data_IF_113874841192
#
_entry.id   IF_113874841192
#
_cell.length_a   1.000
_cell.length_b   1.000
_cell.length_c   1.000
_cell.angle_alpha   90.00
_cell.angle_beta   90.00
_cell.angle_gamma   90.00
#
_symmetry.space_group_name_H-M   'P 1'
#
loop_
_entity.id
_entity.type
_entity.pdbx_description
1 polymer ?
#
# COMPACT_ATOMS: atom_id res chain seq x y z
N UNK A 1 1.78 -15.25 11.74
CA UNK A 1 3.77 -14.82 12.62
C UNK A 1 2.85 -14.58 13.87
N UNK A 2 1.77 -14.97 14.23
CA UNK A 2 1.39 -15.10 16.15
C UNK A 2 0.85 -13.75 16.64
N UNK A 3 0.47 -12.76 15.75
CA UNK A 3 0.06 -11.76 16.20
C UNK A 3 -1.27 -11.67 17.53
N UNK A 4 -1.51 -10.38 18.78
CA UNK A 4 -2.51 -11.40 19.38
C UNK A 4 -3.85 -10.22 18.54
N UNK A 5 -4.57 -10.94 18.61
CA UNK A 5 -6.13 -10.17 18.89
C UNK A 5 -6.53 -8.96 19.74
N UNK A 6 -6.15 -7.60 19.66
CA UNK A 6 -7.23 -6.73 20.72
C UNK A 6 -7.67 -5.59 19.80
N UNK A 7 -8.64 -5.68 20.66
CA UNK A 7 -8.90 -3.61 20.19
C UNK A 7 -7.96 -2.69 21.16
N UNK A 8 -7.56 -3.19 22.38
CA UNK A 8 -6.91 -2.67 23.16
C UNK A 8 -5.60 -2.21 22.59
N UNK A 9 -5.20 -1.10 22.63
CA UNK A 9 -4.08 -0.45 21.80
C UNK A 9 -2.86 0.23 22.29
N UNK A 10 -2.85 0.08 23.75
CA UNK A 10 -2.17 0.18 24.80
C UNK A 10 -1.34 -0.84 24.64
N UNK A 11 0.47 0.32 24.56
CA UNK A 11 1.42 0.28 24.36
C UNK A 11 1.73 -0.79 23.20
N UNK A 12 1.15 -0.56 21.89
CA UNK A 12 1.04 -1.10 20.74
C UNK A 12 1.93 0.12 20.06
N UNK A 13 2.69 -0.04 19.10
CA UNK A 13 3.19 0.99 18.40
C UNK A 13 2.38 0.88 16.88
N UNK A 14 2.48 -0.48 16.87
CA UNK A 14 2.08 -0.82 15.28
C UNK A 14 0.65 -1.17 15.39
N UNK A 15 -0.48 -1.35 14.36
CA UNK A 15 -1.37 -1.73 14.63
C UNK A 15 -1.98 -2.59 13.44
N UNK A 16 -2.24 -3.32 12.87
CA UNK A 16 -2.60 -4.31 12.03
C UNK A 16 -4.46 -4.41 11.94
N UNK A 17 -4.82 -4.21 10.62
CA UNK A 17 -5.88 -3.86 9.99
C UNK A 17 -6.41 -4.18 8.95
N UNK A 18 -7.77 -4.97 8.98
CA UNK A 18 -8.10 -5.96 7.87
C UNK A 18 -9.32 -4.96 7.01
N UNK A 19 -8.57 -4.64 5.00
CA UNK A 19 -9.80 -3.93 4.98
C UNK A 19 -10.66 -4.83 3.85
N UNK A 20 -11.39 -6.02 3.77
CA UNK A 20 -11.94 -6.34 3.08
C UNK A 20 -13.14 -5.80 2.24
N UNK A 21 -12.60 -4.74 1.24
CA UNK A 21 -12.76 -4.15 0.18
C UNK A 21 -12.78 -4.33 -0.96
N UNK A 22 -14.03 -4.30 -2.26
CA UNK A 22 -13.62 -4.77 -3.76
C UNK A 22 -14.64 -4.23 -4.50
N UNK A 23 -15.19 -3.13 -4.21
CA UNK A 23 -15.93 -2.43 -4.98
C UNK A 23 -15.26 -1.41 -5.91
N UNK A 24 -14.29 -1.12 -5.99
CA UNK A 24 -13.21 -0.23 -6.91
C UNK A 24 -12.78 -0.74 -7.79
N UNK A 25 -12.56 -2.08 -8.05
CA UNK A 25 -11.55 -2.50 -8.85
C UNK A 25 -12.15 -2.96 -10.56
N UNK A 26 -11.38 -3.69 -10.86
CA UNK A 26 -12.31 -3.82 -12.45
C UNK A 26 -13.21 -4.93 -12.37
N UNK A 27 -14.42 -5.32 -13.21
CA UNK A 27 -15.52 -5.85 -12.88
C UNK A 27 -15.11 -7.29 -13.54
N UNK A 28 -13.97 -7.90 -13.60
CA UNK A 28 -13.49 -9.22 -14.21
C UNK A 28 -12.47 -9.94 -12.85
N UNK A 29 -12.19 -9.03 -12.27
CA UNK A 29 -11.42 -9.77 -11.27
C UNK A 29 -11.87 -9.63 -9.75
N UNK A 30 -12.96 -9.54 -9.63
CA UNK A 30 -13.07 -9.56 -7.97
C UNK A 30 -12.68 -10.62 -6.96
N UNK A 31 -12.50 -9.99 -5.86
CA UNK A 31 -12.07 -10.97 -4.83
C UNK A 31 -11.37 -10.73 -3.35
N UNK A 32 -10.59 -8.87 -4.07
CA UNK A 32 -9.95 -8.57 -3.04
C UNK A 32 -10.39 -8.19 -1.60
N UNK A 33 -11.36 -8.46 -1.61
CA UNK A 33 -12.23 -8.72 -0.37
C UNK A 33 -11.68 -9.63 0.81
N UNK A 34 -11.14 -10.60 0.31
CA UNK A 34 -11.08 -11.85 0.76
C UNK A 34 -9.20 -12.09 0.82
N UNK A 35 -8.51 -10.71 0.69
CA UNK A 35 -7.16 -10.92 0.78
C UNK A 35 -6.61 -10.87 2.57
N UNK A 36 -7.14 -10.01 3.10
CA UNK A 36 -7.15 -10.13 4.49
C UNK A 36 -7.36 -11.03 5.19
N UNK A 37 -8.19 -11.85 4.77
CA UNK A 37 -8.33 -13.73 5.37
C UNK A 37 -6.82 -14.47 4.60
N UNK A 38 -7.17 -14.34 3.40
CA UNK A 38 -5.66 -14.72 2.47
C UNK A 38 -4.55 -14.71 3.08
N UNK A 39 -4.21 -13.10 3.51
CA UNK A 39 -3.32 -12.97 4.13
C UNK A 39 -2.92 -13.43 5.46
N UNK A 40 -3.84 -13.67 6.29
CA UNK A 40 -3.63 -14.18 7.42
C UNK A 40 -2.94 -15.47 7.85
N UNK A 41 -3.96 -16.03 6.64
CA UNK A 41 -3.60 -17.39 6.74
C UNK A 41 -2.41 -17.55 6.40
N UNK A 42 -1.94 -17.52 5.29
CA UNK A 42 -0.27 -17.60 4.85
C UNK A 42 0.46 -17.27 5.79
N UNK A 43 0.00 -16.29 6.76
CA UNK A 43 1.42 -15.31 7.90
C UNK A 43 2.00 -16.11 8.37
N UNK A 44 1.26 -17.86 8.41
CA UNK A 44 1.65 -18.67 9.74
C UNK A 44 3.15 -19.20 8.75
N UNK A 45 3.42 -19.27 7.62
CA UNK A 45 4.33 -19.83 6.86
C UNK A 45 5.65 -18.09 7.10
N UNK A 46 5.09 -17.45 7.72
CA UNK A 46 6.24 -15.95 7.96
C UNK A 46 7.08 -16.14 9.50
N UNK A 47 8.06 -16.08 9.35
CA UNK A 47 9.05 -15.70 10.29
C UNK A 47 9.50 -14.47 10.92
N UNK A 48 9.58 -13.79 12.04
CA UNK A 48 9.93 -12.88 12.34
C UNK A 48 11.15 -12.42 11.83
N UNK A 49 12.02 -13.24 11.97
CA UNK A 49 13.47 -12.34 12.02
C UNK A 49 13.94 -13.01 10.58
N UNK A 50 14.48 -11.53 9.64
CA UNK A 50 15.35 -12.13 8.65
C UNK A 50 16.91 -11.40 8.41
N UNK A 51 17.64 -12.25 8.61
CA UNK A 51 18.79 -12.45 8.82
C UNK A 51 19.01 -12.12 7.42
N UNK A 52 20.89 -11.25 7.09
CA UNK A 52 21.27 -10.40 7.61
C UNK A 52 20.47 -8.91 7.89
N UNK A 53 19.67 -8.73 7.36
CA UNK A 53 19.07 -7.27 7.42
C UNK A 53 18.10 -7.15 8.16
N UNK A 54 17.37 -7.76 9.04
CA UNK A 54 16.80 -7.73 10.48
C UNK A 54 16.64 -9.00 11.10
N UNK A 55 17.56 -9.07 11.86
CA UNK A 55 17.96 -9.70 12.92
C UNK A 55 17.31 -9.76 14.18
N UNK A 56 16.17 -9.38 13.98
CA UNK A 56 15.12 -8.70 15.29
C UNK A 56 13.87 -8.66 14.96
N UNK A 57 12.98 -9.18 16.19
CA UNK A 57 11.52 -9.38 16.09
C UNK A 57 10.65 -8.55 16.24
N UNK A 58 10.24 -7.72 14.81
CA UNK A 58 9.32 -6.53 14.57
C UNK A 58 8.50 -6.51 15.86
N UNK A 59 7.33 -7.79 15.61
CA UNK A 59 6.41 -7.82 16.42
C UNK A 59 6.46 -7.53 17.67
N UNK A 60 7.46 -7.67 17.99
CA UNK A 60 8.10 -7.31 20.22
C UNK A 60 8.14 -6.26 19.67
N UNK A 61 8.87 -5.66 19.58
CA UNK A 61 9.88 -4.51 19.31
C UNK A 61 8.34 -3.01 18.79
N UNK A 62 7.83 -3.55 18.21
CA UNK A 62 6.37 -2.70 17.92
C UNK A 62 5.33 -3.20 19.16
N UNK A 63 5.42 -4.24 19.34
CA UNK A 63 4.39 -4.54 20.54
C UNK A 63 2.74 -4.91 19.83
N UNK A 64 2.79 -5.49 18.55
CA UNK A 64 2.24 -5.46 16.87
C UNK A 64 0.75 -6.05 17.75
N UNK A 65 -0.21 -5.55 17.74
CA UNK A 65 -1.44 -6.31 17.64
C UNK A 65 -2.59 -6.05 16.37
N UNK A 66 -3.46 -6.87 16.39
CA UNK A 66 -4.31 -7.25 14.80
C UNK A 66 -5.48 -7.17 15.49
N UNK A 67 -5.95 -5.55 15.06
CA UNK A 67 -7.63 -5.31 15.23
C UNK A 67 -8.54 -6.09 14.76
N UNK A 68 -8.39 -6.74 13.99
CA UNK A 68 -9.20 -7.85 13.10
C UNK A 68 -9.81 -6.53 11.74
N UNK A 69 -10.77 -7.36 11.37
CA UNK A 69 -11.33 -6.21 9.90
C UNK A 69 -11.88 -5.07 10.20
N UNK A 70 -11.78 -3.97 9.40
CA UNK A 70 -12.80 -2.79 9.16
C UNK A 70 -14.35 -3.37 8.66
N UNK A 71 -15.47 -2.94 8.92
CA UNK A 71 -16.77 -3.45 8.92
C UNK A 71 -17.08 -2.82 6.84
N UNK A 72 -16.81 -3.15 5.67
CA UNK A 72 -16.98 -3.27 4.50
C UNK A 72 -18.42 -3.80 3.82
N UNK A 73 -19.16 -2.82 3.23
CA UNK A 73 -20.65 -3.57 2.94
C UNK A 73 -20.53 -3.06 1.72
N UNK A 74 -20.31 -4.57 0.84
CA UNK A 74 -20.45 -4.56 -0.58
C UNK A 74 -21.72 -3.66 -1.36
N UNK A 75 -21.22 -2.99 -2.38
CA UNK A 75 -22.36 -2.18 -2.89
C UNK A 75 -22.97 -0.75 -1.90
N UNK A 76 -21.93 -0.57 -1.06
CA UNK A 76 -22.34 0.66 0.04
C UNK A 76 -21.03 1.32 -0.33
N UNK A 77 -20.25 1.87 -1.15
CA UNK A 77 -18.79 2.26 -1.48
C UNK A 77 -18.85 3.49 -0.37
N UNK A 78 -19.24 4.51 -0.42
CA UNK A 78 -19.05 5.63 0.67
C UNK A 78 -19.10 5.34 1.81
N UNK A 79 -19.80 4.67 2.02
CA UNK A 79 -20.27 3.78 4.04
C UNK A 79 -18.96 3.55 4.35
N UNK A 80 -18.88 2.36 3.11
CA UNK A 80 -17.37 1.69 3.12
C UNK A 80 -16.01 2.64 3.52
N UNK A 81 -16.10 3.41 2.71
CA UNK A 81 -15.12 4.55 2.95
C UNK A 81 -15.21 5.45 4.11
N UNK A 82 -15.72 5.86 4.68
CA UNK A 82 -16.23 6.78 5.87
C UNK A 82 -15.93 5.49 6.76
N UNK A 83 -16.23 4.33 6.70
CA UNK A 83 -15.62 3.59 7.76
C UNK A 83 -14.05 3.22 8.13
N UNK A 84 -13.55 3.28 7.26
CA UNK A 84 -12.28 2.75 6.71
C UNK A 84 -11.82 4.00 7.40
N UNK A 85 -11.60 5.15 6.45
CA UNK A 85 -11.47 6.43 7.21
C UNK A 85 -11.31 6.72 8.93
N UNK A 86 -12.27 6.19 9.26
CA UNK A 86 -12.81 5.68 10.61
C UNK A 86 -11.68 5.05 11.66
N UNK A 87 -11.53 3.70 11.20
CA UNK A 87 -10.58 2.75 11.95
C UNK A 87 -9.35 3.82 11.62
N UNK A 88 -9.00 3.83 10.67
CA UNK A 88 -7.63 4.52 10.45
C UNK A 88 -7.09 5.56 11.12
N UNK A 89 -8.08 6.49 11.53
CA UNK A 89 -7.79 7.51 12.25
C UNK A 89 -7.96 7.02 13.72
N UNK A 90 -8.78 6.93 13.99
CA UNK A 90 -8.41 6.02 15.61
C UNK A 90 -7.20 5.11 15.85
N UNK A 91 -6.48 4.76 14.84
CA UNK A 91 -5.69 4.05 15.23
C UNK A 91 -4.24 5.20 15.44
N UNK A 92 -4.08 5.76 14.46
CA UNK A 92 -3.44 6.98 14.10
C UNK A 92 -2.73 7.75 15.10
N UNK A 93 -4.68 8.41 15.26
CA UNK A 93 -4.56 9.24 16.65
C UNK A 93 -4.67 8.77 18.10
N UNK A 94 -3.62 7.62 18.19
CA UNK A 94 -3.68 6.90 19.36
C UNK A 94 -1.78 7.16 19.60
N UNK A 95 -1.46 7.67 18.48
CA UNK A 95 0.14 7.61 18.24
C UNK A 95 0.73 5.96 18.25
N UNK A 96 -0.25 5.68 16.57
CA UNK A 96 0.29 3.88 16.48
C UNK A 96 0.44 4.48 15.15
N UNK A 97 1.30 3.52 14.63
CA UNK A 97 1.26 3.09 12.93
C UNK A 97 0.04 2.21 12.42
N UNK A 98 -0.74 2.58 11.82
CA UNK A 98 -1.88 1.86 10.96
C UNK A 98 -0.78 0.97 9.94
N UNK A 99 -1.32 -0.49 10.19
CA UNK A 99 -0.51 -1.16 9.07
C UNK A 99 -1.69 -2.03 8.25
N UNK A 100 -2.26 -1.73 7.07
CA UNK A 100 -3.87 -2.48 6.24
C UNK A 100 -3.27 -3.06 5.50
N UNK A 101 -3.63 -4.38 5.77
CA UNK A 101 -3.84 -5.50 4.56
C UNK A 101 -5.28 -5.00 3.95
N UNK A 102 -5.36 -5.00 2.25
CA UNK A 102 -6.28 -4.55 2.03
C UNK A 102 -7.34 -5.56 1.22
N UNK A 103 -8.22 -4.51 0.61
CA UNK A 103 -8.81 -4.80 -0.75
C UNK A 103 -8.12 -4.64 -1.85
N UNK A 104 -9.65 -3.61 -2.68
CA UNK A 104 -8.17 -3.20 -4.13
C UNK A 104 -7.74 -1.80 -3.28
N UNK A 105 -7.32 -1.15 -4.43
CA UNK A 105 -6.48 0.03 -4.07
C UNK A 105 -7.14 1.26 -3.92
N UNK A 106 -8.76 0.99 -4.24
CA UNK A 106 -9.37 2.36 -3.30
C UNK A 106 -9.53 2.47 -2.33
N UNK A 107 -8.80 1.41 -1.40
CA UNK A 107 -8.52 1.28 -0.07
C UNK A 107 -8.10 2.31 0.41
N UNK A 108 -6.55 3.26 -0.35
CA UNK A 108 -6.05 4.02 -0.32
C UNK A 108 -6.77 5.40 0.00
N UNK A 109 -7.53 5.78 -0.85
CA UNK A 109 -8.34 6.93 -0.48
C UNK A 109 -8.72 7.53 0.76
N UNK A 110 -9.65 6.54 1.91
CA UNK A 110 -10.05 7.08 2.74
C UNK A 110 -9.12 7.03 3.96
N UNK A 111 -7.93 6.09 3.73
CA UNK A 111 -6.59 6.22 4.72
C UNK A 111 -5.71 6.99 5.05
N UNK A 112 -5.76 8.09 2.97
CA UNK A 112 -5.10 9.08 3.15
C UNK A 112 -6.04 10.17 3.22
N UNK A 113 -7.35 10.09 3.85
CA UNK A 113 -8.07 11.11 4.74
C UNK A 113 -7.93 10.93 5.83
N UNK A 114 -7.56 9.90 6.62
CA UNK A 114 -7.57 9.56 7.55
C UNK A 114 -6.02 10.16 8.04
N UNK A 115 -5.14 10.20 7.57
CA UNK A 115 -3.82 10.49 7.96
C UNK A 115 -3.56 11.65 7.65
N UNK A 116 -4.36 12.86 6.76
CA UNK A 116 -3.84 14.31 6.40
C UNK A 116 -4.49 14.75 7.58
N UNK A 117 -5.43 14.56 8.21
CA UNK A 117 -6.07 15.08 9.43
C UNK A 117 -4.67 15.32 10.76
N UNK A 118 -4.07 14.43 10.92
CA UNK A 118 -2.73 14.08 11.36
C UNK A 118 -1.53 14.58 11.00
N UNK A 119 -1.58 14.76 9.69
CA UNK A 119 0.18 15.41 9.38
C UNK A 119 -0.73 15.82 7.92
N UNK A 120 -0.57 17.09 7.78
CA UNK A 120 -1.02 18.17 7.02
C UNK A 120 -0.17 18.41 5.57
N UNK A 121 1.35 17.70 5.91
CA UNK A 121 2.43 17.54 4.75
C UNK A 121 2.51 16.29 4.25
N UNK A 122 1.77 15.33 4.41
CA UNK A 122 1.58 13.97 4.16
C UNK A 122 2.05 14.08 2.76
N UNK A 123 3.45 13.11 2.89
CA UNK A 123 3.70 12.66 1.69
C UNK A 123 2.95 10.76 1.05
N UNK A 124 3.16 10.45 -0.07
CA UNK A 124 2.98 9.33 -0.49
C UNK A 124 3.84 8.87 -1.71
N UNK A 125 3.99 7.44 -1.17
CA UNK A 125 5.19 6.56 -1.61
C UNK A 125 4.00 5.72 -2.29
N UNK A 126 3.97 5.34 -3.40
CA UNK A 126 3.21 4.47 -3.86
C UNK A 126 4.04 3.86 -4.90
N UNK A 127 3.72 2.38 -4.82
CA UNK A 127 4.86 1.19 -5.37
C UNK A 127 3.43 0.09 -6.08
N UNK A 128 3.80 0.12 -7.50
CA UNK A 128 2.45 -0.33 -8.10
C UNK A 128 2.99 -0.51 -9.46
N UNK A 129 2.10 -1.15 -10.47
CA UNK A 129 2.32 -1.23 -11.81
C UNK A 129 1.48 -0.27 -12.55
N UNK A 130 0.75 0.17 -11.91
CA UNK A 130 -0.78 1.55 -11.96
C UNK A 130 0.39 2.48 -11.25
N UNK A 131 -0.39 4.06 -11.60
CA UNK A 131 -0.32 4.84 -11.37
C UNK A 131 -1.78 5.33 -10.36
N UNK A 132 -2.29 4.79 -10.86
CA UNK A 132 -3.85 4.92 -10.20
C UNK A 132 -4.69 6.76 -10.38
N UNK A 133 -4.33 7.36 -11.02
CA UNK A 133 -4.13 8.57 -11.22
C UNK A 133 -5.14 8.99 -12.40
N UNK A 134 -5.66 7.79 -13.33
CA UNK A 134 -6.70 8.41 -14.24
C UNK A 134 -8.07 9.70 -14.08
N UNK A 135 -7.98 10.04 -14.58
CA UNK A 135 -9.32 11.38 -14.69
C UNK A 135 -10.59 10.84 -14.17
N UNK A 136 -10.49 9.74 -14.93
CA UNK A 136 -12.04 9.10 -14.71
C UNK A 136 -12.27 8.04 -16.31
N UNK A 137 -12.81 7.09 -16.27
CA UNK A 137 -12.70 6.10 -16.81
C UNK A 137 -13.10 6.57 -17.99
N UNK A 138 -13.29 7.89 -18.40
CA UNK A 138 -13.61 8.34 -20.06
C UNK A 138 -15.19 7.68 -20.09
N UNK A 139 -16.02 6.97 -19.47
CA UNK A 139 -17.19 6.40 -19.65
C UNK A 139 -18.88 7.28 -19.29
N UNK A 140 -19.78 7.47 -20.10
CA UNK A 140 -20.91 8.58 -19.56
C UNK A 140 -21.40 8.13 -18.28
N UNK A 141 -21.34 7.39 -17.23
CA UNK A 141 -21.27 7.00 -15.77
C UNK A 141 -19.96 6.90 -15.50
N UNK A 142 -18.97 7.73 -15.07
CA UNK A 142 -18.17 7.77 -14.54
C UNK A 142 -18.26 8.36 -12.89
N UNK A 143 -18.05 6.81 -12.83
CA UNK A 143 -17.83 6.65 -11.22
C UNK A 143 -16.94 7.06 -10.29
N UNK A 144 -16.85 8.16 -10.03
CA UNK A 144 -15.94 8.94 -9.00
C UNK A 144 -14.91 7.89 -8.58
N UNK A 145 -14.99 6.98 -7.71
CA UNK A 145 -14.60 6.11 -6.63
C UNK A 145 -14.20 5.23 -7.65
N UNK A 146 -12.93 4.83 -7.97
CA UNK A 146 -12.50 3.58 -8.21
C UNK A 146 -11.12 3.29 -8.13
N UNK A 147 -10.52 2.45 -8.03
CA UNK A 147 -8.86 1.91 -7.95
C UNK A 147 -8.39 2.79 -9.11
N UNK A 148 -8.41 3.13 -10.02
CA UNK A 148 -7.93 3.87 -10.61
C UNK A 148 -7.86 5.10 -10.67
N UNK A 149 -8.64 5.67 -10.44
CA UNK A 149 -8.74 7.13 -9.96
C UNK A 149 -8.70 7.65 -8.51
N UNK A 150 -7.77 6.75 -7.60
CA UNK A 150 -7.38 6.94 -6.21
C UNK A 150 -6.62 7.97 -6.07
N UNK A 151 -5.17 8.43 -6.71
CA UNK A 151 -4.48 8.95 -6.44
C UNK A 151 -5.13 10.71 -6.91
N UNK A 152 -5.95 10.26 -8.12
CA UNK A 152 -6.57 11.75 -8.57
C UNK A 152 -7.28 12.35 -7.88
N UNK A 153 -8.22 11.64 -7.21
CA UNK A 153 -9.04 12.25 -5.79
C UNK A 153 -8.57 12.19 -4.93
N UNK A 154 -6.67 11.85 -4.30
CA UNK A 154 -6.13 12.07 -3.36
C UNK A 154 -5.65 13.65 -3.41
N UNK A 155 -5.48 13.92 -4.86
CA UNK A 155 -4.94 15.46 -5.51
C UNK A 155 -5.96 16.48 -5.52
N UNK A 156 -7.15 16.14 -6.05
CA UNK A 156 -8.12 16.71 -5.56
C UNK A 156 -8.58 17.43 -4.63
N UNK A 157 -8.65 16.55 -3.93
CA UNK A 157 -8.80 16.65 -2.07
C UNK A 157 -7.68 17.82 -1.58
N UNK A 158 -6.34 17.68 -1.76
CA UNK A 158 -5.23 18.02 -1.14
C UNK A 158 -4.81 17.05 0.11
N UNK A 159 -4.51 16.02 -0.18
CA UNK A 159 -4.65 14.73 0.75
C UNK A 159 -3.06 14.47 1.15
N UNK A 160 -2.15 14.98 -0.22
CA UNK A 160 -0.58 14.88 0.16
C UNK A 160 0.10 15.85 -0.83
N UNK A 161 0.84 16.42 -0.54
CA UNK A 161 1.81 17.30 -1.08
C UNK A 161 2.86 16.36 -2.16
N UNK A 162 1.88 16.60 -3.49
CA UNK A 162 2.00 16.12 -4.59
C UNK A 162 3.50 16.38 -4.75
N UNK A 163 4.06 17.66 -5.32
CA UNK A 163 5.62 17.48 -5.49
C UNK A 163 6.39 16.93 -4.78
N UNK A 164 5.93 16.12 -3.84
CA UNK A 164 6.89 15.57 -3.30
C UNK A 164 6.77 13.25 -2.67
N UNK A 165 5.36 13.72 -3.59
CA UNK A 165 4.99 11.93 -3.42
C UNK A 165 5.20 11.75 -4.79
N UNK A 166 5.34 10.19 -5.09
CA UNK A 166 5.98 9.08 -5.69
C UNK A 166 4.96 7.93 -6.16
N UNK A 167 4.71 7.86 -7.90
CA UNK A 167 4.66 6.73 -7.78
C UNK A 167 5.66 5.81 -8.85
N UNK A 168 6.27 4.56 -8.35
CA UNK A 168 7.15 3.80 -8.67
C UNK A 168 6.87 2.43 -9.10
N UNK A 169 7.35 1.81 -10.61
CA UNK A 169 7.03 0.78 -10.77
C UNK A 169 5.89 0.88 -12.17
N UNK A 170 5.39 1.88 -12.51
CA UNK A 170 4.24 1.69 -13.07
C UNK A 170 4.35 1.42 -14.63
N UNK A 171 3.45 0.17 -15.74
CA UNK A 171 4.16 -0.35 -16.50
C UNK A 171 2.94 -1.07 -17.94
N UNK A 172 3.54 -1.49 -18.70
CA UNK A 172 2.23 -2.14 -19.14
C UNK A 172 1.68 -1.70 -20.00
N UNK A 173 -0.13 -2.23 -20.06
CA UNK A 173 -1.18 -1.42 -21.00
C UNK A 173 -1.80 -0.60 -20.11
N UNK A 174 -2.62 0.49 -21.18
CA UNK A 174 -2.98 1.79 -20.29
C UNK A 174 -4.70 1.83 -21.07
N UNK A 175 -5.71 1.98 -20.28
CA UNK A 175 -6.64 2.18 -20.99
C UNK A 175 -6.84 3.50 -21.54
N UNK A 176 -6.34 4.31 -21.52
CA UNK A 176 -5.94 5.99 -22.56
C UNK A 176 -4.47 6.39 -22.50
N UNK A 177 -4.90 6.98 -23.24
CA UNK A 177 -3.55 7.81 -23.88
C UNK A 177 -2.76 8.85 -23.04
N UNK A 178 -2.09 9.19 -22.59
CA UNK A 178 -1.58 10.43 -21.90
C UNK A 178 -1.45 10.06 -19.99
N UNK A 179 -2.01 9.10 -19.46
CA UNK A 179 -2.02 8.63 -18.09
C UNK A 179 -0.88 8.97 -17.45
N UNK A 180 0.24 8.84 -17.81
CA UNK A 180 1.65 9.21 -17.44
C UNK A 180 1.92 10.40 -17.65
N UNK A 181 1.72 11.59 -18.66
CA UNK A 181 1.75 12.87 -18.54
C UNK A 181 0.41 13.70 -17.41
N UNK A 182 -0.30 13.26 -17.65
CA UNK A 182 -1.33 13.22 -16.63
C UNK A 182 -0.91 13.33 -15.01
N UNK A 183 -0.28 11.83 -14.69
CA UNK A 183 0.21 11.88 -13.29
C UNK A 183 0.88 12.94 -13.17
N UNK A 184 1.70 13.21 -14.27
CA UNK A 184 3.15 14.16 -13.72
C UNK A 184 2.44 15.70 -13.37
N UNK A 185 1.35 16.23 -14.66
CA UNK A 185 0.11 17.01 -14.17
C UNK A 185 -0.20 17.53 -13.26
N UNK A 186 -0.60 16.24 -12.55
CA UNK A 186 -1.15 16.27 -11.02
C UNK A 186 0.10 16.97 -9.78
N UNK A 187 1.08 16.85 -10.41
CA UNK A 187 2.46 17.22 -9.49
C UNK A 187 3.15 15.93 -9.08
N UNK A 188 2.88 14.58 -9.12
CA UNK A 188 3.31 13.83 -8.94
C UNK A 188 4.80 13.35 -9.52
N UNK A 189 5.95 13.44 -8.66
CA UNK A 189 6.91 12.35 -9.18
C UNK A 189 6.45 10.39 -10.25
N UNK A 190 6.89 10.52 -11.07
CA UNK A 190 6.53 9.26 -11.72
C UNK A 190 7.80 8.80 -12.17
N UNK A 191 8.35 7.71 -11.47
CA UNK A 191 9.52 6.89 -11.84
C UNK A 191 8.59 5.30 -12.35
N UNK A 192 8.40 5.32 -14.20
CA UNK A 192 7.74 4.51 -14.42
C UNK A 192 9.29 2.90 -14.58
N UNK A 193 8.53 1.79 -14.58
CA UNK A 193 9.60 0.70 -14.24
C UNK A 193 10.79 0.70 -15.44
N UNK A 194 10.39 1.43 -16.98
CA UNK A 194 11.49 1.38 -17.62
C UNK A 194 12.71 2.54 -17.29
N UNK A 195 12.44 3.51 -16.37
CA UNK A 195 13.50 4.01 -15.82
C UNK A 195 13.85 3.58 -14.73
N UNK A 196 12.87 3.09 -13.67
CA UNK A 196 12.97 1.80 -12.67
C UNK A 196 14.96 1.47 -13.10
N UNK A 197 14.39 0.23 -14.17
CA UNK A 197 15.52 -0.35 -14.42
C UNK A 197 16.71 -0.26 -15.37
N UNK A 198 16.15 1.12 -15.42
CA UNK A 198 17.77 2.50 -16.37
C UNK A 198 18.37 2.81 -15.79
N UNK A 199 17.63 3.15 -14.69
CA UNK A 199 18.64 3.74 -13.50
C UNK A 199 19.46 2.91 -12.09
N UNK A 200 18.48 1.84 -12.45
CA UNK A 200 19.04 0.58 -11.32
C UNK A 200 18.14 1.31 -10.20
N UNK A 201 17.98 0.52 -8.91
CA UNK A 201 17.30 0.42 -7.64
C UNK A 201 17.95 1.33 -6.75
N UNK A 202 19.39 1.22 -6.45
CA UNK A 202 20.27 2.15 -6.09
C UNK A 202 20.05 3.37 -6.23
N UNK A 203 19.90 4.20 -7.64
CA UNK A 203 20.13 5.59 -7.59
C UNK A 203 18.53 5.97 -7.77
N UNK A 204 17.48 4.91 -8.03
CA UNK A 204 15.95 5.75 -7.51
C UNK A 204 16.21 5.32 -6.26
N UNK A 205 15.88 4.91 -5.15
CA UNK A 205 15.99 4.76 -3.42
C UNK A 205 16.83 6.10 -3.08
N UNK A 206 17.91 6.19 -3.67
CA UNK A 206 18.35 7.54 -2.72
C UNK A 206 18.03 9.27 -3.43
N UNK A 207 17.36 9.00 -4.65
CA UNK A 207 16.10 9.95 -4.77
C UNK A 207 14.95 10.18 -4.26
N UNK A 208 14.86 8.60 -3.80
CA UNK A 208 13.34 8.85 -2.74
C UNK A 208 14.08 9.27 -1.31
N UNK A 209 14.62 8.66 -0.79
CA UNK A 209 15.62 9.29 0.58
C UNK A 209 15.90 10.95 0.40
N UNK A 210 16.35 11.68 -0.77
CA UNK A 210 16.38 12.66 -0.66
C UNK A 210 15.03 13.92 -0.21
N UNK A 211 14.19 13.02 -1.34
CA UNK A 211 12.62 13.94 -1.25
C UNK A 211 11.92 13.60 0.22
N UNK A 212 12.07 12.38 0.17
CA UNK A 212 11.03 12.07 1.61
C UNK A 212 11.33 12.13 2.66
N UNK A 213 12.90 12.40 3.26
CA UNK A 213 13.42 12.38 4.59
C UNK A 213 13.13 13.51 5.11
N UNK A 214 12.50 13.00 6.45
CA UNK A 214 11.85 13.95 7.31
C UNK A 214 10.00 14.40 6.96
N UNK A 215 9.93 13.78 6.19
CA UNK A 215 8.49 14.12 5.69
C UNK A 215 7.63 12.58 6.11
N UNK A 216 6.24 12.46 6.99
CA UNK A 216 5.79 11.81 7.21
C UNK A 216 5.34 11.09 5.94
N UNK A 217 5.75 9.87 5.82
CA UNK A 217 5.23 9.05 4.74
C UNK A 217 4.04 8.09 4.22
N UNK A 218 3.46 8.03 3.58
CA UNK A 218 2.17 6.98 3.73
C UNK A 218 2.46 6.40 2.53
N UNK A 219 3.26 4.93 2.89
CA UNK A 219 3.29 3.91 1.91
C UNK A 219 2.13 2.74 1.82
N UNK A 220 1.56 3.12 0.66
CA UNK A 220 1.07 1.93 -0.38
C UNK A 220 1.65 1.08 -0.98
N UNK A 221 1.63 0.01 -1.09
CA UNK A 221 2.16 -1.40 -1.88
C UNK A 221 1.52 -1.77 -2.50
N UNK A 222 1.12 -1.77 -3.30
CA UNK A 222 -0.22 -2.56 -4.68
C UNK A 222 1.23 -3.97 -4.96
N UNK A 223 0.31 -4.83 -4.44
CA UNK A 223 1.22 -6.30 -4.88
C UNK A 223 1.00 -6.82 -6.20
N UNK A 224 0.65 -6.07 -6.96
CA UNK A 224 1.06 -6.12 -8.62
C UNK A 224 1.82 -5.19 -9.19
N UNK A 225 2.67 -4.53 -8.08
CA UNK A 225 4.25 -4.23 -8.43
C UNK A 225 4.89 -5.54 -9.20
N UNK A 226 4.88 -6.47 -8.25
CA UNK A 226 5.74 -7.88 -8.37
C UNK A 226 5.25 -8.39 -9.70
N UNK A 227 6.02 -9.21 -10.18
CA UNK A 227 5.49 -9.90 -11.32
C UNK A 227 4.16 -10.93 -11.66
N UNK A 228 3.56 -11.50 -12.69
CA UNK A 228 2.74 -11.98 -11.89
C UNK A 228 3.41 -13.79 -12.12
N UNK A 229 4.29 -13.88 -12.68
CA UNK A 229 4.88 -15.55 -12.33
C UNK A 229 5.27 -15.13 -10.99
N UNK A 230 5.18 -14.28 -9.76
CA UNK A 230 5.66 -14.82 -8.77
C UNK A 230 4.16 -13.82 -7.69
N UNK A 231 3.58 -13.39 -7.97
CA UNK A 231 2.11 -13.04 -7.16
C UNK A 231 0.90 -12.61 -8.69
N UNK A 232 0.21 -13.98 -8.80
CA UNK A 232 -0.43 -14.01 -9.79
C UNK A 232 -1.66 -13.63 -9.12
N UNK A 233 -2.14 -13.55 -8.08
CA UNK A 233 -3.58 -13.39 -7.70
C UNK A 233 -3.56 -11.62 -6.55
N UNK A 234 -3.35 -11.18 -8.22
CA UNK A 234 -4.34 -9.79 -7.68
C UNK A 234 -5.21 -9.02 -8.69
N UNK A 235 -5.04 -7.91 -8.34
CA UNK A 235 -6.50 -7.75 -9.36
C UNK A 235 -6.41 -6.88 -10.22
N UNK A 236 -5.48 -6.50 -10.95
CA UNK A 236 -5.07 -6.44 -12.24
C UNK A 236 -3.59 -6.24 -12.71
N UNK A 237 -3.10 -8.10 -12.56
CA UNK A 237 -1.66 -8.21 -12.71
C UNK A 237 -1.33 -6.85 -14.13
N UNK A 238 -0.08 -7.17 -14.01
CA UNK A 238 0.67 -6.47 -15.64
C UNK A 238 1.83 -7.77 -15.17
N UNK A 239 2.13 -7.88 -16.46
CA UNK A 239 3.68 -8.59 -16.97
C UNK A 239 4.85 -7.40 -17.08
N UNK A 240 6.03 -8.25 -16.79
CA UNK A 240 7.39 -7.70 -16.69
C UNK A 240 7.60 -6.72 -15.31
N UNK A 241 7.49 -7.35 -14.42
CA UNK A 241 7.27 -6.66 -13.12
C UNK A 241 8.17 -7.03 -12.07
N UNK A 242 8.44 -6.67 -11.02
CA UNK A 242 9.55 -7.17 -10.05
C UNK A 242 9.53 -8.31 -9.66
N UNK A 243 10.60 -9.41 -9.77
CA UNK A 243 11.17 -10.69 -8.95
C UNK A 243 10.50 -10.28 -7.45
N UNK A 244 10.16 -11.16 -6.70
CA UNK A 244 9.92 -11.55 -5.67
C UNK A 244 11.31 -11.15 -4.89
N UNK A 245 12.62 -11.26 -5.08
CA UNK A 245 13.68 -10.59 -4.74
C UNK A 245 13.82 -9.48 -4.93
N UNK A 246 13.31 -8.32 -6.15
CA UNK A 246 14.03 -7.20 -6.20
C UNK A 246 13.06 -6.47 -5.92
N UNK A 247 11.39 -6.77 -5.66
CA UNK A 247 10.65 -6.39 -4.65
C UNK A 247 10.83 -5.79 -3.04
N UNK A 248 11.43 -7.54 -2.54
CA UNK A 248 11.67 -7.01 -1.65
C UNK A 248 13.13 -6.29 -1.32
N UNK A 249 13.63 -6.61 -1.67
CA UNK A 249 15.57 -5.89 -1.92
C UNK A 249 14.77 -4.13 -2.00
N UNK A 250 14.26 -4.00 -3.06
CA UNK A 250 13.78 -2.44 -2.91
C UNK A 250 13.03 -1.66 -1.91
N UNK A 251 12.43 -2.42 -1.07
CA UNK A 251 10.78 -2.38 -0.17
C UNK A 251 12.70 -1.99 1.28
N UNK A 252 13.62 -2.67 1.35
CA UNK A 252 14.43 -3.18 2.36
C UNK A 252 15.21 -1.14 2.26
N UNK A 253 15.29 -1.46 1.05
CA UNK A 253 16.01 0.09 0.51
C UNK A 253 15.43 1.59 1.00
N UNK A 254 14.29 1.47 1.36
CA UNK A 254 13.17 2.70 1.61
C UNK A 254 14.13 2.56 3.70
N UNK A 255 14.63 1.43 3.96
CA UNK A 255 14.94 1.90 5.46
C UNK A 255 15.56 3.38 5.69
N UNK A 256 14.97 3.77 6.95
CA UNK A 256 14.99 5.06 7.55
C UNK A 256 14.28 6.39 7.23
N UNK A 257 13.14 5.80 6.17
CA UNK A 257 11.85 6.70 6.01
C UNK A 257 11.24 6.85 7.44
N UNK A 258 10.37 7.80 7.30
CA UNK A 258 9.58 8.37 8.33
C UNK A 258 7.99 7.81 7.81
N UNK A 259 7.85 6.51 7.66
CA UNK A 259 6.38 5.85 7.25
C UNK A 259 5.25 6.10 9.01
N UNK A 260 4.24 6.40 8.45
CA UNK A 260 3.22 6.94 9.17
C UNK A 260 2.12 6.20 9.31
N UNK A 261 1.94 5.69 7.81
CA UNK A 261 0.70 4.57 7.67
C UNK A 261 1.84 3.66 6.32
N UNK A 262 1.15 2.23 6.45
CA UNK A 262 1.28 1.18 5.55
C UNK A 262 -0.06 0.77 4.89
N UNK A 263 -0.05 0.44 3.87
CA UNK A 263 -0.86 -0.32 3.16
C UNK A 263 -0.43 -0.82 1.94
N UNK A 264 -0.86 -2.34 2.13
CA UNK A 264 -0.78 -3.82 1.49
C UNK A 264 -1.99 -4.30 0.85
N UNK A 265 -2.24 -3.80 -0.28
CA UNK A 265 -3.35 -4.23 -1.13
C UNK A 265 -3.38 -5.03 -2.06
N UNK A 266 -4.64 -5.45 -2.95
CA UNK A 266 -5.03 -6.03 -4.36
C UNK A 266 -4.64 -7.33 -4.39
N UNK A 267 -4.32 -8.11 -3.24
CA UNK A 267 -4.66 -9.42 -3.17
C UNK A 267 -5.76 -9.81 -3.41
N UNK A 268 -6.38 -10.79 -4.39
CA UNK A 268 -7.21 -11.48 -4.91
C UNK A 268 -6.92 -12.73 -4.88
N UNK A 269 -7.56 -13.37 -3.83
CA UNK A 269 -7.29 -15.05 -3.53
C UNK A 269 -7.77 -16.05 -4.37
N UNK A 270 -9.09 -15.70 -5.36
CA UNK A 270 -9.60 -16.38 -5.88
C UNK A 270 -8.76 -16.20 -7.72
N UNK A 271 -7.70 -15.65 -7.65
CA UNK A 271 -6.70 -15.78 -9.21
C UNK A 271 -5.80 -15.79 -8.63
N UNK A 272 -5.21 -16.08 -6.97
CA UNK A 272 -3.76 -16.70 -6.58
C UNK A 272 -3.87 -18.27 -6.89
N UNK A 273 -2.69 -18.66 -6.74
CA UNK A 273 -1.96 -20.29 -6.81
C UNK A 273 -1.76 -20.83 -5.58
N UNK A 274 -2.26 -21.61 -5.11
CA UNK A 274 -1.64 -22.12 -4.10
C UNK A 274 -1.66 -21.24 -2.72
N UNK A 275 -2.16 -19.57 -2.50
CA UNK A 275 -2.21 -19.05 -1.71
C UNK A 275 -0.50 -18.03 -1.54
N UNK A 276 0.37 -18.65 -3.14
CA UNK A 276 1.90 -18.10 -3.04
C UNK A 276 1.60 -16.42 -3.03
N UNK A 277 0.34 -15.37 -3.29
CA UNK A 277 0.58 -14.01 -3.46
C UNK A 277 0.02 -13.53 -2.08
N UNK A 278 -0.68 -14.50 -1.60
CA UNK A 278 -0.86 -14.10 0.08
C UNK A 278 0.15 -14.16 0.79
N UNK A 279 0.99 -15.49 0.59
CA UNK A 279 1.90 -15.31 1.70
C UNK A 279 3.31 -14.36 1.08
N UNK A 280 3.34 -13.87 -0.18
CA UNK A 280 4.38 -12.67 -0.76
C UNK A 280 3.79 -11.56 0.17
N UNK A 281 2.42 -11.29 0.23
CA UNK A 281 2.13 -10.15 0.87
C UNK A 281 2.21 -10.27 2.27
N UNK A 282 2.28 -11.75 3.10
CA UNK A 282 2.57 -11.70 4.20
C UNK A 282 3.99 -10.96 4.83
N UNK A 283 4.65 -11.80 3.78
CA UNK A 283 6.07 -11.58 3.96
C UNK A 283 6.49 -9.72 3.85
N UNK A 284 5.76 -9.10 2.56
CA UNK A 284 5.66 -7.53 2.54
C UNK A 284 5.50 -6.64 3.43
N UNK A 285 4.83 -7.28 4.54
CA UNK A 285 3.74 -6.90 5.94
C UNK A 285 5.04 -7.15 6.82
N UNK A 286 5.48 -8.18 7.19
CA UNK A 286 6.39 -8.08 7.91
C UNK A 286 7.75 -7.33 7.89
N UNK A 287 8.19 -7.15 6.54
CA UNK A 287 9.70 -6.58 6.31
C UNK A 287 8.91 -4.76 6.51
N UNK A 288 7.72 -4.43 6.15
CA UNK A 288 7.32 -3.02 6.58
C UNK A 288 7.27 -3.15 8.47
N UNK A 289 6.46 -3.73 8.90
CA UNK A 289 7.15 -3.57 10.39
C UNK A 289 8.65 -3.83 10.41
N UNK A 290 9.28 -4.30 9.77
CA UNK A 290 10.69 -4.20 10.14
C UNK A 290 11.31 -3.04 9.98
N UNK A 291 10.88 -2.58 8.80
CA UNK A 291 10.74 -0.66 8.16
C UNK A 291 10.77 0.54 9.32
N UNK A 292 9.52 0.14 10.46
CA UNK A 292 8.64 1.08 11.02
C UNK A 292 9.57 0.90 12.45
N UNK A 293 10.71 0.28 12.63
CA UNK A 293 11.63 -0.18 13.98
C UNK A 293 12.94 0.31 13.54
N UNK A 294 13.20 0.91 12.30
CA UNK A 294 14.14 0.90 11.88
C UNK A 294 14.21 2.79 11.51
N UNK A 295 13.12 2.98 11.60
CA UNK A 295 12.61 5.01 11.26
C UNK A 295 13.81 5.58 11.91
N UNK A 296 14.43 6.57 11.29
CA UNK A 296 14.91 7.55 11.73
C UNK A 296 14.04 8.52 12.67
N UNK A 297 14.24 8.63 13.92
CA UNK A 297 14.13 9.75 15.02
C UNK A 297 13.49 11.00 14.02
N UNK A 298 12.16 11.77 13.93
CA UNK A 298 12.15 12.94 13.40
C UNK A 298 12.59 14.23 14.70
N UNK A 299 14.06 14.89 14.09
CA UNK A 299 14.76 15.93 14.85
C UNK A 299 14.35 16.87 14.85
#
# INVERSE_FOLDING_TARGET
MGVPFSSNLSHSRAAVLGVPFDCGTHPARVGSRLGPSAIREQSVLVRPFQPPWADFNPLEQLAVVDCGNVICTPGLIESSLDRIEQAVFRVASADIVPVTMGGDGLVSLPQLRAMHRLFPDLVLLHIDAHTDTYPGDGREIQERYNTATTFTRAAEEGLVDTARSFHVGARGTVTMEGVFEHTRAQGYGLIDDAELRRRGPADVLGQLHESLVGRPVYLCFDMDFFDPSCAPGVCTPTWGGATAREGLEFLQGLEGLNFVAVDVNTVSPPHDVGGMTAFLAATVMIQCLALLCRMRPVS
#
